data_IF_953050178443
#
_entry.id   IF_953050178443
#
_cell.length_a   1.000
_cell.length_b   1.000
_cell.length_c   1.000
_cell.angle_alpha   90.00
_cell.angle_beta   90.00
_cell.angle_gamma   90.00
#
_symmetry.space_group_name_H-M   'P 1'
#
loop_
_entity.id
_entity.type
_entity.pdbx_description
1 polymer ?
#
# COMPACT_ATOMS: atom_id res chain seq x y z
N UNK A 1 4.23 -6.96 -26.76
CA UNK A 1 3.38 -7.21 -25.86
C UNK A 1 3.66 -6.19 -24.63
N UNK A 2 3.29 -5.04 -24.68
CA UNK A 2 3.35 -3.94 -23.20
C UNK A 2 2.06 -4.77 -21.93
N UNK A 3 2.73 -5.05 -20.93
CA UNK A 3 1.86 -5.53 -20.15
C UNK A 3 1.45 -3.96 -19.24
N UNK A 4 1.58 -2.61 -19.68
CA UNK A 4 1.02 -1.22 -18.92
C UNK A 4 -0.25 -0.82 -19.64
N UNK A 5 -0.98 -2.20 -20.36
CA UNK A 5 -2.87 -1.31 -21.32
C UNK A 5 -3.70 -1.79 -19.92
N UNK A 6 -3.67 -1.27 -19.37
CA UNK A 6 -5.37 -0.69 -18.52
C UNK A 6 -5.25 -1.15 -17.28
N UNK A 7 -4.74 -0.94 -16.51
CA UNK A 7 -4.98 -0.83 -14.96
C UNK A 7 -5.74 0.62 -14.46
N UNK A 8 -7.33 0.23 -14.29
CA UNK A 8 -7.99 1.11 -14.29
C UNK A 8 -8.24 1.72 -13.02
N UNK A 9 -7.95 3.02 -12.64
CA UNK A 9 -8.10 3.60 -11.36
C UNK A 9 -9.40 2.87 -10.46
N UNK A 10 -10.30 2.45 -11.07
CA UNK A 10 -11.49 1.72 -10.59
C UNK A 10 -10.93 0.49 -10.06
N UNK A 11 -10.53 -0.26 -10.55
CA UNK A 11 -9.72 -1.67 -10.59
C UNK A 11 -9.01 -1.34 -9.15
N UNK A 12 -7.63 -0.23 -8.82
CA UNK A 12 -7.00 -0.36 -7.68
C UNK A 12 -7.75 -0.19 -6.55
N UNK A 13 -8.96 0.65 -6.79
CA UNK A 13 -9.75 1.15 -5.47
C UNK A 13 -10.41 -0.13 -4.39
N UNK A 14 -10.99 -0.92 -5.80
CA UNK A 14 -11.96 -2.08 -5.47
C UNK A 14 -10.50 -3.29 -4.55
N UNK A 15 -9.86 -3.32 -5.35
CA UNK A 15 -8.34 -4.05 -4.78
C UNK A 15 -7.79 -3.92 -3.46
N UNK A 16 -8.35 -2.33 -2.88
CA UNK A 16 -7.71 -1.58 -1.46
C UNK A 16 -9.00 -2.10 -0.67
N UNK A 17 -10.02 -2.37 -1.26
CA UNK A 17 -11.20 -2.22 -0.43
C UNK A 17 -11.08 -3.89 0.40
N UNK A 18 -10.64 -4.28 0.04
CA UNK A 18 -10.42 -6.04 0.62
C UNK A 18 -9.73 -6.01 2.32
N UNK A 19 -8.90 -4.97 2.36
CA UNK A 19 -8.38 -4.89 3.39
C UNK A 19 -9.19 -3.96 4.60
N UNK A 20 -10.27 -4.68 5.66
CA UNK A 20 -10.84 -4.54 6.60
C UNK A 20 -9.66 -3.45 7.84
N UNK A 21 -9.19 -3.63 7.58
CA UNK A 21 -8.17 -2.84 8.92
C UNK A 21 -8.10 -3.86 9.75
N UNK A 22 -8.01 -5.17 9.80
CA UNK A 22 -8.02 -6.14 11.50
C UNK A 22 -6.63 -6.41 11.84
N UNK A 23 -5.53 -5.41 10.96
CA UNK A 23 -4.26 -5.73 11.86
C UNK A 23 -3.26 -7.47 12.04
N UNK A 24 -4.22 -8.50 11.36
CA UNK A 24 -3.84 -9.58 11.18
C UNK A 24 -2.24 -9.87 10.55
N UNK A 25 -1.88 -8.66 9.66
CA UNK A 25 -1.48 -8.55 8.70
C UNK A 25 0.13 -7.86 9.47
N UNK A 26 0.32 -7.50 10.64
CA UNK A 26 1.19 -6.51 11.49
C UNK A 26 2.34 -7.36 11.50
N UNK A 27 1.73 -8.53 12.53
CA UNK A 27 3.25 -9.09 13.08
C UNK A 27 3.82 -9.65 12.01
N UNK A 28 3.66 -10.38 10.92
CA UNK A 28 4.22 -11.00 9.40
C UNK A 28 4.82 -10.29 8.81
N UNK A 29 4.39 -8.75 9.12
CA UNK A 29 5.74 -7.70 8.04
C UNK A 29 7.14 -7.48 8.35
N UNK A 30 7.81 -8.21 8.06
CA UNK A 30 9.55 -7.53 8.70
C UNK A 30 9.31 -5.72 9.03
N UNK A 31 8.83 -5.23 7.63
CA UNK A 31 9.28 -3.48 7.80
C UNK A 31 8.40 -2.99 9.20
N UNK A 32 7.19 -3.35 9.03
CA UNK A 32 6.96 -3.01 10.45
C UNK A 32 7.51 -3.63 11.49
N UNK A 33 7.40 -4.57 11.47
CA UNK A 33 8.09 -5.09 12.36
C UNK A 33 9.68 -4.10 13.37
N UNK A 34 10.72 -3.66 12.40
CA UNK A 34 11.61 -3.01 12.84
C UNK A 34 11.17 -1.53 13.18
N UNK A 35 9.92 -0.78 11.69
CA UNK A 35 9.75 0.43 12.10
C UNK A 35 8.80 0.97 13.12
N UNK A 36 7.71 -0.35 13.36
CA UNK A 36 6.63 0.25 14.53
C UNK A 36 5.84 1.22 14.02
N UNK A 37 5.99 1.29 13.03
CA UNK A 37 4.77 2.68 11.88
C UNK A 37 3.94 1.98 11.01
N UNK A 38 2.38 2.58 10.92
CA UNK A 38 1.92 2.55 10.15
C UNK A 38 1.84 2.34 8.73
N UNK A 39 2.57 3.33 8.33
CA UNK A 39 3.22 3.36 6.68
C UNK A 39 3.71 2.51 6.17
N UNK A 40 4.23 1.58 7.64
CA UNK A 40 5.66 0.30 6.78
C UNK A 40 4.75 -0.91 6.92
N UNK A 41 3.81 -0.81 7.46
CA UNK A 41 2.81 -2.30 7.71
C UNK A 41 2.14 -2.36 6.16
N UNK A 42 1.79 -3.60 6.21
CA UNK A 42 0.77 -4.30 4.89
C UNK A 42 0.06 -3.43 4.49
N UNK A 43 -0.78 -3.28 5.80
CA UNK A 43 -2.34 -2.26 5.60
C UNK A 43 -2.10 -1.47 5.53
N UNK A 44 -1.08 -0.37 5.93
CA UNK A 44 -0.54 0.89 5.97
C UNK A 44 -0.64 1.21 4.40
N UNK A 45 0.46 0.23 3.66
CA UNK A 45 0.38 0.53 2.23
C UNK A 45 -0.35 0.96 1.31
N UNK A 46 -1.49 -0.35 1.44
CA UNK A 46 -2.75 -0.54 1.02
C UNK A 46 -3.79 0.97 1.16
N UNK A 47 -3.51 1.37 2.27
CA UNK A 47 -4.31 2.99 2.42
C UNK A 47 -3.82 3.77 1.93
N UNK A 48 -2.26 3.69 1.50
CA UNK A 48 -1.18 4.86 1.31
C UNK A 48 -1.79 5.19 -0.50
N UNK A 49 -1.87 3.75 -1.01
CA UNK A 49 -2.30 2.89 -2.06
C UNK A 49 -3.78 3.83 -2.41
N UNK A 50 -4.83 3.69 -1.50
CA UNK A 50 -6.31 3.88 -1.84
C UNK A 50 -5.89 5.68 -1.91
N UNK A 51 -5.05 6.10 -0.76
CA UNK A 51 -5.85 7.62 -0.61
C UNK A 51 -5.12 8.57 -1.70
N UNK A 52 -3.46 7.40 -2.69
CA UNK A 52 -3.23 8.32 -4.03
C UNK A 52 -4.17 8.06 -4.74
N UNK A 53 -4.71 6.84 -5.38
CA UNK A 53 -5.60 6.61 -6.26
C UNK A 53 -6.99 7.50 -5.92
N UNK A 54 -7.64 7.48 -4.48
CA UNK A 54 -8.82 8.63 -4.80
C UNK A 54 -8.46 10.20 -4.86
N UNK A 55 -7.38 10.33 -4.69
CA UNK A 55 -6.55 12.10 -5.01
C UNK A 55 -6.34 12.92 -3.58
N UNK A 56 -6.57 11.79 -2.56
CA UNK A 56 -6.46 12.66 -0.96
C UNK A 56 -5.33 13.11 -0.46
N UNK A 57 -4.24 12.30 -0.76
CA UNK A 57 -2.78 12.38 -0.69
C UNK A 57 -1.44 12.70 -2.11
N UNK A 58 -1.21 13.94 -2.04
CA UNK A 58 0.01 13.66 -3.09
C UNK A 58 1.00 12.61 -3.30
N UNK A 59 1.30 12.34 -4.20
CA UNK A 59 2.66 11.13 -4.55
C UNK A 59 3.82 12.34 -4.03
N UNK A 60 4.09 12.65 -2.86
CA UNK A 60 5.70 12.88 -2.10
C UNK A 60 6.57 11.98 -1.84
N UNK A 61 7.61 12.61 -1.78
CA UNK A 61 8.85 11.21 -1.72
C UNK A 61 8.61 10.62 -0.20
N UNK A 62 8.19 11.36 0.51
CA UNK A 62 7.78 9.97 2.12
C UNK A 62 6.78 9.22 1.71
N UNK A 63 5.91 9.99 1.07
CA UNK A 63 5.12 8.47 0.87
C UNK A 63 5.59 7.58 -0.29
N UNK A 64 5.95 7.72 -1.40
CA UNK A 64 6.67 6.85 -1.80
C UNK A 64 7.49 6.05 -1.38
N UNK A 65 8.48 6.52 -0.34
CA UNK A 65 9.43 5.75 0.22
C UNK A 65 8.88 4.73 1.09
N UNK A 66 7.96 5.14 1.72
CA UNK A 66 6.64 4.07 2.28
C UNK A 66 6.38 3.33 1.28
N UNK A 67 5.88 3.02 -0.14
CA UNK A 67 5.92 1.93 -0.88
C UNK A 67 7.22 1.45 -1.17
N UNK A 68 7.99 1.83 -1.64
CA UNK A 68 9.45 1.47 -2.05
C UNK A 68 10.28 0.23 -0.98
N UNK A 69 9.71 0.89 0.21
CA UNK A 69 10.41 -0.25 1.38
C UNK A 69 9.92 -1.12 1.25
N UNK A 70 8.62 -1.99 0.56
CA UNK A 70 8.20 -2.70 0.65
C UNK A 70 9.29 -4.07 0.18
N UNK A 71 9.10 -5.13 0.89
CA UNK A 71 9.75 -6.59 0.45
C UNK A 71 8.93 -7.45 -0.47
N UNK A 72 8.30 -7.44 -0.73
CA UNK A 72 7.31 -8.27 -1.85
C UNK A 72 7.27 -9.63 -1.22
N UNK A 73 7.05 -9.66 0.13
CA UNK A 73 7.36 -11.07 0.90
C UNK A 73 5.92 -12.09 1.07
N UNK A 74 4.79 -11.48 0.18
CA UNK A 74 3.74 -12.63 0.03
C UNK A 74 3.19 -13.19 1.43
#
# INVERSE_FOLDING_TARGET
MSLAESINKKDIIDATDQCVMCGLCLPHCPTYTVAQTEPESPRGRIALVRALYEGKLDSTEIIISHLDNCLTCM
#
